data_IF_424266913772
#
_entry.id   IF_424266913772
#
_cell.length_a   1.000
_cell.length_b   1.000
_cell.length_c   1.000
_cell.angle_alpha   90.00
_cell.angle_beta   90.00
_cell.angle_gamma   90.00
#
_symmetry.space_group_name_H-M   'P 1'
#
loop_
_entity.id
_entity.type
_entity.pdbx_description
1 polymer ?
#
# COMPACT_ATOMS: atom_id res chain seq x y z
N UNK A 1 -0.91 -15.14 -17.33
CA UNK A 1 -1.71 -13.95 -16.79
C UNK A 1 -1.07 -14.70 -15.25
N UNK A 2 -0.32 -13.39 -13.88
CA UNK A 2 -0.46 -13.72 -12.88
C UNK A 2 -1.20 -13.02 -12.19
N UNK A 3 -2.45 -13.34 -11.67
CA UNK A 3 -2.99 -12.17 -11.05
C UNK A 3 -3.09 -13.43 -9.48
N UNK A 4 -3.48 -13.09 -8.11
CA UNK A 4 -3.58 -11.67 -7.69
C UNK A 4 -2.58 -11.31 -6.31
N UNK A 5 -2.08 -10.07 -6.43
CA UNK A 5 -1.46 -9.41 -5.05
C UNK A 5 -1.80 -8.68 -4.06
N UNK A 6 -1.76 -8.63 -2.86
CA UNK A 6 -1.90 -7.88 -1.89
C UNK A 6 -1.71 -6.26 -2.65
N UNK A 7 -2.54 -5.48 -3.21
CA UNK A 7 -2.50 -4.40 -3.75
C UNK A 7 -2.77 -3.31 -2.92
N UNK A 8 -1.59 -2.83 -3.33
CA UNK A 8 -0.74 -1.81 -2.34
C UNK A 8 -0.89 -0.25 -3.55
N UNK A 9 -1.51 0.75 -3.19
CA UNK A 9 -1.81 1.48 -4.44
C UNK A 9 -1.33 2.99 -3.76
N UNK A 10 -0.36 3.72 -4.04
CA UNK A 10 -0.21 5.14 -4.05
C UNK A 10 -0.16 5.96 -5.33
N UNK A 11 -0.85 6.81 -5.15
CA UNK A 11 -1.72 7.72 -6.39
C UNK A 11 -0.93 9.38 -5.73
N UNK A 12 -0.31 10.57 -6.30
CA UNK A 12 0.04 11.61 -6.11
C UNK A 12 -0.10 12.37 -7.18
N UNK A 13 -0.56 13.54 -6.83
CA UNK A 13 -0.34 14.20 -7.90
C UNK A 13 1.06 14.94 -8.53
N UNK A 14 0.93 15.14 -9.84
CA UNK A 14 1.94 15.94 -10.53
C UNK A 14 2.68 17.06 -9.83
N UNK A 15 3.60 16.65 -9.23
CA UNK A 15 4.75 18.25 -8.39
C UNK A 15 4.95 17.65 -7.43
N UNK A 16 4.04 17.16 -6.62
CA UNK A 16 4.29 16.31 -5.18
C UNK A 16 5.63 15.72 -5.33
N UNK A 17 5.93 14.55 -6.10
CA UNK A 17 7.35 14.16 -6.13
C UNK A 17 7.72 14.06 -7.78
N UNK A 18 8.63 13.55 -7.91
CA UNK A 18 8.96 13.19 -9.29
C UNK A 18 8.56 11.73 -9.21
N UNK A 19 8.52 10.68 -10.44
CA UNK A 19 8.25 9.42 -10.83
C UNK A 19 9.66 8.63 -9.94
N UNK A 20 10.93 8.91 -10.40
CA UNK A 20 11.98 7.92 -9.54
C UNK A 20 11.64 8.01 -7.79
N UNK A 21 11.03 9.33 -7.37
CA UNK A 21 10.97 9.57 -5.72
C UNK A 21 9.29 8.53 -5.66
N UNK A 22 8.39 8.52 -6.79
CA UNK A 22 7.23 7.78 -6.17
C UNK A 22 7.91 6.32 -6.20
N UNK A 23 8.77 5.89 -7.07
CA UNK A 23 8.93 4.32 -7.57
C UNK A 23 9.73 3.55 -5.80
N UNK A 24 10.39 4.84 -5.43
CA UNK A 24 11.17 4.36 -4.48
C UNK A 24 10.29 4.39 -3.20
N UNK A 25 9.04 5.66 -3.20
CA UNK A 25 8.68 5.49 -1.62
C UNK A 25 7.59 4.19 -2.34
N UNK A 26 7.25 4.05 -3.20
CA UNK A 26 6.31 2.65 -3.03
C UNK A 26 7.19 1.60 -2.78
N UNK A 27 8.76 1.40 -3.34
CA UNK A 27 9.28 -0.08 -2.59
C UNK A 27 9.48 0.36 -1.40
N UNK A 28 9.83 1.27 -0.23
CA UNK A 28 9.60 1.26 0.69
C UNK A 28 8.89 0.93 1.45
N UNK A 29 7.04 1.74 0.89
CA UNK A 29 5.90 1.07 1.81
C UNK A 29 5.95 -0.51 1.47
N UNK A 30 6.25 -0.97 0.49
CA UNK A 30 6.08 -2.66 0.45
C UNK A 30 7.21 -2.88 1.36
N UNK A 31 8.49 -2.84 1.67
CA UNK A 31 8.96 -3.45 2.86
C UNK A 31 8.66 -3.21 4.10
N UNK A 32 8.09 -1.73 4.25
CA UNK A 32 7.43 -1.48 5.62
C UNK A 32 6.17 -2.07 5.82
N UNK A 33 5.38 -3.15 5.06
CA UNK A 33 3.87 -3.22 5.04
C UNK A 33 4.63 -4.54 5.36
N UNK A 34 5.32 -5.56 4.64
CA UNK A 34 6.20 -6.87 5.23
C UNK A 34 6.75 -7.12 6.36
N UNK A 35 7.61 -5.98 6.91
CA UNK A 35 8.23 -5.43 8.47
C UNK A 35 7.04 -5.64 9.19
N UNK A 36 5.59 -4.80 9.07
CA UNK A 36 4.88 -5.09 10.16
C UNK A 36 4.08 -5.50 10.66
N UNK A 37 4.57 -6.90 9.19
CA UNK A 37 3.31 -8.11 9.48
C UNK A 37 4.28 -9.28 9.90
N UNK A 38 5.60 -8.68 10.31
CA UNK A 38 6.76 -10.13 10.41
C UNK A 38 6.76 -10.89 9.43
N UNK A 39 6.37 -10.68 8.20
CA UNK A 39 6.64 -11.44 6.93
C UNK A 39 8.19 -10.70 6.21
N UNK A 40 9.23 -10.13 6.99
CA UNK A 40 10.53 -9.96 6.38
C UNK A 40 11.05 -11.10 5.65
N UNK A 41 11.62 -11.02 4.39
CA UNK A 41 12.10 -12.48 3.63
C UNK A 41 11.23 -13.57 3.42
N UNK A 42 9.88 -13.48 3.72
CA UNK A 42 9.22 -14.41 3.22
C UNK A 42 8.41 -14.47 2.34
N UNK A 43 9.11 -15.65 1.48
CA UNK A 43 9.48 -15.73 0.17
C UNK A 43 7.83 -16.21 -0.66
N UNK A 44 7.06 -16.13 -0.31
CA UNK A 44 5.51 -16.56 -0.31
C UNK A 44 5.08 -15.14 -0.33
N UNK A 45 5.08 -14.67 0.54
CA UNK A 45 4.72 -12.79 0.52
C UNK A 45 5.28 -11.82 0.05
N UNK A 46 6.34 -11.71 -0.06
CA UNK A 46 7.69 -10.78 -0.92
C UNK A 46 7.12 -10.40 -2.45
N UNK A 47 6.56 -11.76 -3.39
CA UNK A 47 6.37 -11.51 -4.32
C UNK A 47 4.43 -11.01 -4.77
N UNK A 48 3.91 -11.63 -3.63
CA UNK A 48 2.74 -11.02 -3.51
C UNK A 48 2.34 -9.60 -2.65
N UNK A 49 2.82 -9.11 -2.37
CA UNK A 49 2.81 -7.65 -1.97
C UNK A 49 3.02 -6.75 -2.94
N UNK A 50 2.21 -6.18 -3.95
CA UNK A 50 2.21 -5.29 -5.14
C UNK A 50 1.86 -4.15 -4.92
N UNK A 51 2.76 -3.44 -5.51
CA UNK A 51 2.60 -1.71 -5.27
C UNK A 51 2.31 -0.91 -6.84
N UNK A 52 1.14 -0.50 -6.87
CA UNK A 52 0.46 0.57 -8.36
C UNK A 52 0.93 1.32 -7.67
N UNK A 53 1.66 2.39 -8.40
CA UNK A 53 2.44 3.95 -8.45
C UNK A 53 1.72 4.81 -9.77
N UNK A 54 0.87 5.92 -9.39
CA UNK A 54 0.62 6.69 -10.57
C UNK A 54 0.69 8.41 -10.48
N UNK A 55 1.13 8.98 -11.27
CA UNK A 55 0.81 10.40 -10.94
C UNK A 55 -0.52 11.05 -11.50
N UNK A 56 -1.10 11.58 -10.68
CA UNK A 56 -2.17 11.82 -11.42
C UNK A 56 -2.10 13.71 -11.99
N UNK A 57 -2.44 13.82 -12.91
CA UNK A 57 -2.35 15.49 -13.22
C UNK A 57 -2.61 16.25 -12.20
N UNK A 58 -1.90 17.39 -12.43
CA UNK A 58 -1.90 18.48 -11.34
C UNK A 58 -3.62 18.69 -10.95
N UNK A 59 -5.10 18.77 -11.61
CA UNK A 59 -6.01 18.62 -11.23
C UNK A 59 -6.60 17.79 -11.33
N UNK A 60 -5.72 16.53 -11.27
CA UNK A 60 -6.74 15.15 -10.89
C UNK A 60 -7.29 14.52 -10.06
N UNK A 61 -7.50 15.51 -8.90
CA UNK A 61 -7.83 15.12 -7.76
C UNK A 61 -8.53 16.68 -7.19
N UNK A 62 -9.50 16.35 -6.34
CA UNK A 62 -10.47 17.45 -5.43
C UNK A 62 -10.43 17.37 -3.74
N UNK A 63 -10.45 18.33 -3.24
CA UNK A 63 -10.72 18.17 -1.64
C UNK A 63 -12.10 19.38 -1.59
N UNK A 64 -13.30 18.70 -1.46
CA UNK A 64 -14.61 19.65 -0.70
C UNK A 64 -14.59 20.49 -2.19
N UNK A 65 -14.45 19.51 -3.31
CA UNK A 65 -14.89 20.05 -5.15
C UNK A 65 -13.71 21.12 -5.34
N UNK A 66 -13.15 21.43 -4.77
CA UNK A 66 -12.08 22.15 -5.56
C UNK A 66 -10.43 21.62 -5.56
N UNK A 67 -9.63 21.79 -6.76
CA UNK A 67 -8.46 21.15 -7.06
C UNK A 67 -7.45 20.64 -5.90
N UNK A 68 -6.72 19.98 -5.62
CA UNK A 68 -5.47 19.87 -4.36
C UNK A 68 -4.35 18.80 -4.98
N UNK A 69 -3.60 19.61 -4.57
CA UNK A 69 -2.36 18.33 -4.55
C UNK A 69 -2.32 17.67 -2.84
N UNK A 70 -2.16 16.07 -3.40
CA UNK A 70 -2.20 15.32 -2.48
C UNK A 70 -1.04 13.93 -2.78
N UNK A 71 -1.25 13.18 -1.93
CA UNK A 71 -1.02 11.44 -2.25
C UNK A 71 -1.58 11.12 -1.61
N UNK A 72 -2.55 9.58 -1.90
CA UNK A 72 -3.24 8.49 -1.50
C UNK A 72 -2.54 7.35 -1.33
N UNK A 73 -2.70 6.87 -0.20
CA UNK A 73 -1.88 4.98 0.04
C UNK A 73 -3.43 4.14 0.40
N UNK A 74 -3.67 3.47 -1.06
CA UNK A 74 -4.59 2.49 -0.61
C UNK A 74 -4.55 1.16 -0.55
N UNK A 75 -4.69 0.16 0.70
CA UNK A 75 -4.42 -0.79 0.61
C UNK A 75 -5.27 -1.88 0.67
N UNK A 76 -5.16 -3.16 -0.47
CA UNK A 76 -6.28 -3.78 -0.14
C UNK A 76 -5.78 -4.92 0.11
N UNK A 77 -6.30 -5.70 1.71
CA UNK A 77 -5.80 -6.84 1.90
C UNK A 77 -6.59 -7.79 2.18
N UNK A 78 -6.14 -9.05 2.48
CA UNK A 78 -7.38 -10.03 3.28
C UNK A 78 -7.59 -9.35 4.44
N UNK A 79 -8.65 -9.61 5.18
CA UNK A 79 -9.11 -8.99 6.60
C UNK A 79 -8.38 -9.25 7.48
N UNK A 80 -7.41 -10.58 7.32
CA UNK A 80 -6.17 -10.55 9.08
C UNK A 80 -5.19 -9.64 8.26
N UNK A 81 -4.65 -9.45 7.43
CA UNK A 81 -3.86 -7.89 7.31
C UNK A 81 -4.05 -6.96 7.80
N UNK A 82 -3.20 -6.16 8.64
CA UNK A 82 -3.74 -4.88 8.94
C UNK A 82 -4.72 -4.73 9.67
N UNK A 83 -5.22 -5.93 10.45
CA UNK A 83 -6.40 -6.28 11.74
C UNK A 83 -6.06 -5.86 13.27
N UNK A 84 -4.34 -5.76 13.46
CA UNK A 84 -4.20 -5.50 14.22
C UNK A 84 -4.04 -3.93 14.57
N UNK A 85 -4.43 -3.23 15.82
CA UNK A 85 -4.50 -2.02 16.02
C UNK A 85 -3.06 -1.14 15.81
N UNK A 86 -2.33 -1.93 16.65
CA UNK A 86 -0.22 -1.36 16.69
C UNK A 86 -0.20 -2.27 15.44
N UNK A 87 -0.32 -2.49 14.43
CA UNK A 87 0.51 -2.78 13.42
C UNK A 87 -0.36 -1.46 12.37
N UNK A 88 -2.07 -1.45 12.24
CA UNK A 88 -2.19 -0.63 11.86
C UNK A 88 -1.38 1.34 12.10
N UNK A 89 -1.24 1.48 13.80
CA UNK A 89 -0.64 2.56 13.90
C UNK A 89 0.48 2.81 13.17
N UNK A 90 1.69 1.95 12.80
CA UNK A 90 2.96 1.38 12.72
C UNK A 90 3.16 1.85 11.19
N UNK A 91 2.51 0.74 10.57
CA UNK A 91 2.66 0.74 9.19
C UNK A 91 2.04 2.37 8.68
N UNK A 92 0.95 3.06 8.92
CA UNK A 92 0.24 4.28 8.41
C UNK A 92 1.28 4.99 8.94
N UNK A 93 1.80 5.10 10.28
CA UNK A 93 2.53 6.47 10.21
C UNK A 93 3.87 6.29 9.49
N UNK A 94 4.57 5.14 9.54
CA UNK A 94 5.60 4.88 8.59
C UNK A 94 5.52 5.06 7.30
N UNK A 95 4.27 4.59 6.52
CA UNK A 95 4.20 5.19 5.21
C UNK A 95 4.12 6.71 5.14
N UNK A 96 2.99 7.40 5.96
CA UNK A 96 3.06 8.40 5.44
C UNK A 96 4.30 9.45 5.58
N UNK A 97 5.10 9.11 6.91
CA UNK A 97 6.60 9.66 6.91
C UNK A 97 7.38 9.28 5.38
N UNK A 98 7.37 8.10 5.05
CA UNK A 98 8.24 7.64 3.52
C UNK A 98 7.67 8.53 2.55
N UNK A 99 6.39 8.90 2.10
CA UNK A 99 5.46 9.50 1.60
C UNK A 99 5.62 11.36 1.63
N UNK A 100 6.01 11.64 2.74
CA UNK A 100 6.08 12.97 3.56
C UNK A 100 7.89 13.22 2.97
N UNK A 101 8.34 12.48 3.16
CA UNK A 101 9.77 12.45 3.22
C UNK A 101 10.46 12.65 1.05
N UNK A 102 9.46 11.51 0.52
CA UNK A 102 9.54 11.44 -0.77
C UNK A 102 9.05 12.93 -1.88
N UNK A 103 8.25 13.31 -0.88
CA UNK A 103 7.62 14.79 -1.40
C UNK A 103 9.10 15.53 -1.28
N UNK A 104 9.72 16.09 0.00
CA UNK A 104 10.78 16.82 -0.07
C UNK A 104 10.16 17.82 0.53
N UNK A 105 9.10 17.96 1.44
CA UNK A 105 8.62 19.20 1.97
C UNK A 105 7.71 20.14 0.91
N UNK A 106 7.11 19.58 -0.03
CA UNK A 106 6.54 20.00 -0.88
C UNK A 106 4.89 19.65 -0.89
N UNK A 107 4.57 19.02 0.51
CA UNK A 107 3.15 18.22 0.63
C UNK A 107 3.34 18.29 2.19
N UNK A 108 2.58 19.11 2.75
CA UNK A 108 2.27 19.31 3.91
C UNK A 108 1.34 17.66 4.49
N UNK A 109 1.79 17.19 5.69
CA UNK A 109 1.24 15.74 6.44
C UNK A 109 -0.16 15.47 6.11
N UNK A 110 -0.79 17.04 6.21
CA UNK A 110 -2.68 17.03 6.74
C UNK A 110 -3.04 16.92 5.20
N UNK A 111 -2.41 16.58 3.48
CA UNK A 111 -2.58 16.06 2.53
C UNK A 111 -2.13 14.84 2.15
N UNK A 112 -1.45 13.89 2.97
CA UNK A 112 -1.02 12.49 2.59
C UNK A 112 -2.20 11.63 3.61
N UNK A 113 -2.76 11.19 2.60
CA UNK A 113 -4.24 10.24 3.38
C UNK A 113 -3.44 8.82 3.18
N UNK A 114 -4.45 7.97 3.60
CA UNK A 114 -4.16 6.69 3.63
C UNK A 114 -5.62 5.87 4.43
N UNK A 115 -5.40 4.32 3.77
CA UNK A 115 -6.79 4.00 4.00
C UNK A 115 -6.44 2.00 4.05
N UNK A 116 -7.29 1.40 4.84
CA UNK A 116 -7.03 0.08 4.13
C UNK A 116 -8.75 -0.50 3.59
N UNK A 117 -8.90 -1.12 2.94
CA UNK A 117 -10.13 -2.27 2.69
C UNK A 117 -9.68 -3.27 2.93
N UNK A 118 -10.04 -4.49 3.51
CA UNK A 118 -10.44 -5.60 3.60
C UNK A 118 -11.57 -6.09 2.37
N UNK A 119 -11.23 -7.15 1.62
CA UNK A 119 -12.00 -7.93 1.13
C UNK A 119 -12.63 -9.06 1.53
N UNK A 120 -13.52 -9.69 1.21
CA UNK A 120 -14.40 -10.74 1.64
C UNK A 120 -13.26 -12.19 1.62
N UNK A 121 -13.63 -12.84 2.87
CA UNK A 121 -13.15 -14.21 2.40
C UNK A 121 -13.14 -15.10 1.75
N UNK A 122 -11.93 -15.67 0.96
CA UNK A 122 -12.62 -16.22 0.02
C UNK A 122 -12.41 -15.56 -0.95
N UNK A 123 -12.00 -14.87 -1.72
CA UNK A 123 -11.87 -13.78 -2.74
C UNK A 123 -10.78 -13.42 -2.97
N UNK A 124 -9.74 -13.78 -2.09
CA UNK A 124 -8.30 -13.53 -2.35
C UNK A 124 -8.15 -14.45 -3.75
N UNK A 125 -7.15 -13.83 -4.87
CA UNK A 125 -6.47 -15.12 -5.25
C UNK A 125 -5.11 -14.74 -4.97
N UNK A 126 -4.42 -15.97 -5.19
CA UNK A 126 -2.98 -15.97 -4.65
C UNK A 126 -2.41 -17.16 -5.76
N UNK A 127 -1.22 -16.82 -6.28
CA UNK A 127 -0.85 -18.12 -7.58
C UNK A 127 -2.33 -18.49 -8.53
N UNK A 128 -3.27 -17.46 -8.86
CA UNK A 128 -4.50 -18.15 -9.65
C UNK A 128 -5.63 -19.02 -8.96
N UNK A 129 -5.52 -18.95 -7.56
CA UNK A 129 -6.32 -19.84 -6.72
C UNK A 129 -7.30 -18.78 -6.28
N UNK A 130 -8.26 -18.63 -6.08
CA UNK A 130 -9.11 -18.28 -4.82
C UNK A 130 -9.09 -18.80 -3.63
N UNK A 131 -8.65 -18.06 -2.51
CA UNK A 131 -7.98 -19.14 -1.17
C UNK A 131 -8.61 -18.09 0.11
N UNK A 132 -8.86 -18.86 1.02
CA UNK A 132 -9.69 -18.70 2.01
C UNK A 132 -8.25 -17.87 3.29
N UNK A 133 -8.71 -17.26 4.06
CA UNK A 133 -7.67 -16.65 4.65
C UNK A 133 -7.16 -17.40 5.53
N UNK A 134 -7.40 -18.61 5.90
CA UNK A 134 -6.54 -19.85 6.58
C UNK A 134 -5.89 -20.26 5.09
N UNK A 135 -6.33 -20.60 4.07
CA UNK A 135 -5.54 -21.32 2.98
C UNK A 135 -4.21 -20.09 2.88
N UNK A 136 -4.13 -19.20 2.97
CA UNK A 136 -3.40 -18.05 2.61
C UNK A 136 -2.35 -18.17 4.13
N UNK A 137 -2.90 -18.08 5.01
CA UNK A 137 -2.18 -18.10 6.18
C UNK A 137 -1.17 -19.36 6.67
N UNK A 138 -2.19 -20.91 5.71
CA UNK A 138 -1.04 -22.04 5.51
C UNK A 138 -0.20 -21.71 4.91
N UNK A 139 -0.35 -21.02 3.70
CA UNK A 139 1.28 -20.61 2.69
C UNK A 139 2.03 -19.92 3.33
N UNK A 140 1.69 -18.29 3.86
CA UNK A 140 2.36 -17.67 4.48
C UNK A 140 3.90 -18.89 5.39
N UNK A 141 3.27 -19.78 6.13
CA UNK A 141 3.52 -20.22 6.91
C UNK A 141 4.88 -21.20 6.11
N UNK A 142 4.86 -21.86 4.70
CA UNK A 142 5.84 -22.51 4.33
C UNK A 142 6.82 -21.35 3.70
N UNK A 143 6.67 -20.29 3.82
CA UNK A 143 7.91 -19.43 2.94
C UNK A 143 9.04 -18.38 4.45
#
# INVERSE_FOLDING_TARGET
MKGTDMPLALNYTQGVMTEEAGLKAGKKITEAFLKWHGLGGNKVMTPNVTMQIQALPKNGALSGGEPVEGAWLECKTPSFALAARDIQVGFFKEATDIIAAAAEGRLPLDRIYSNVVHTVDGTWNLDGEAMTNSQISERIAQG
#
